data_IF_971634759834
#
_entry.id   IF_971634759834
#
_cell.length_a   1.000
_cell.length_b   1.000
_cell.length_c   1.000
_cell.angle_alpha   90.00
_cell.angle_beta   90.00
_cell.angle_gamma   90.00
#
_symmetry.space_group_name_H-M   'P 1'
#
loop_
_entity.id
_entity.type
_entity.pdbx_description
1 polymer ?
#
# COMPACT_ATOMS: atom_id res chain seq x y z
N UNK A 1 28.18 -8.36 34.97
CA UNK A 1 26.97 -7.94 34.74
C UNK A 1 26.40 -9.43 34.05
N UNK A 2 25.41 -10.04 34.52
CA UNK A 2 24.85 -11.15 33.67
C UNK A 2 23.96 -10.46 33.06
N UNK A 3 23.86 -11.20 31.54
CA UNK A 3 23.37 -11.25 30.51
C UNK A 3 22.13 -10.89 30.89
N UNK A 4 21.15 -9.97 30.34
CA UNK A 4 19.60 -9.70 30.85
C UNK A 4 18.98 -11.15 29.77
N UNK A 5 19.47 -11.78 28.82
CA UNK A 5 19.03 -13.07 28.03
C UNK A 5 19.32 -14.38 28.99
N UNK A 6 20.28 -13.75 29.89
CA UNK A 6 20.49 -15.21 30.50
C UNK A 6 19.53 -15.44 32.01
N UNK A 7 19.08 -14.53 32.51
CA UNK A 7 17.94 -14.26 33.77
C UNK A 7 16.62 -14.84 33.17
N UNK A 8 16.32 -14.32 32.20
CA UNK A 8 15.52 -14.33 31.24
C UNK A 8 15.20 -16.28 30.98
N UNK A 9 16.16 -16.72 30.48
CA UNK A 9 16.18 -18.40 31.03
C UNK A 9 15.74 -19.03 31.80
N UNK A 10 17.03 -18.49 32.76
CA UNK A 10 16.51 -19.07 34.49
C UNK A 10 15.43 -18.70 35.00
N UNK A 11 14.63 -17.80 34.96
CA UNK A 11 13.11 -17.56 35.34
C UNK A 11 11.84 -18.68 34.82
N UNK A 12 12.35 -19.05 33.37
CA UNK A 12 11.50 -19.92 32.48
C UNK A 12 11.56 -21.22 32.92
N UNK A 13 13.37 -21.54 33.04
CA UNK A 13 13.52 -22.77 33.28
C UNK A 13 13.35 -23.55 35.17
N UNK A 14 13.25 -22.42 35.76
CA UNK A 14 11.98 -22.13 37.37
C UNK A 14 10.70 -22.53 36.83
N UNK A 15 9.85 -22.34 36.14
CA UNK A 15 8.49 -22.56 36.23
C UNK A 15 8.50 -23.85 35.28
N UNK A 16 9.10 -24.05 34.32
CA UNK A 16 8.39 -25.56 33.87
C UNK A 16 9.25 -26.19 34.31
N UNK A 17 10.24 -26.43 35.55
CA UNK A 17 10.50 -27.66 36.23
C UNK A 17 9.93 -28.10 37.22
N UNK A 18 8.36 -26.97 37.77
CA UNK A 18 7.60 -27.88 38.46
C UNK A 18 6.76 -28.85 37.97
N UNK A 19 6.20 -28.97 36.40
CA UNK A 19 5.55 -29.63 35.91
C UNK A 19 6.35 -31.19 35.46
N UNK A 20 7.28 -31.42 35.70
CA UNK A 20 8.19 -32.52 35.60
C UNK A 20 8.42 -33.76 36.68
N UNK A 21 8.21 -33.71 37.97
CA UNK A 21 8.05 -34.95 38.79
C UNK A 21 8.46 -36.32 38.26
N UNK A 22 8.33 -36.88 36.74
CA UNK A 22 8.79 -38.23 36.62
C UNK A 22 10.17 -38.18 35.46
N UNK A 23 10.20 -36.76 34.64
CA UNK A 23 11.19 -37.21 33.61
C UNK A 23 12.14 -36.50 33.85
N UNK A 24 12.45 -35.87 34.69
CA UNK A 24 13.54 -34.74 34.89
C UNK A 24 14.96 -34.74 35.25
N UNK A 25 15.31 -36.02 35.49
CA UNK A 25 16.78 -36.81 35.64
C UNK A 25 17.43 -36.62 34.20
N UNK A 26 16.48 -37.68 33.14
CA UNK A 26 17.15 -37.86 31.75
C UNK A 26 17.11 -36.50 30.78
N UNK A 27 16.19 -35.33 31.13
CA UNK A 27 16.67 -34.31 30.90
C UNK A 27 17.66 -33.75 31.18
N UNK A 28 17.76 -33.34 32.02
CA UNK A 28 18.87 -32.75 33.05
C UNK A 28 20.56 -33.14 32.59
N UNK A 29 20.29 -34.74 32.64
CA UNK A 29 21.46 -35.81 31.94
C UNK A 29 21.90 -35.05 30.29
N UNK A 30 20.67 -35.13 29.67
CA UNK A 30 21.08 -34.22 28.47
C UNK A 30 21.25 -32.62 27.99
N UNK A 31 20.98 -31.75 29.09
CA UNK A 31 21.06 -30.73 28.97
C UNK A 31 22.94 -30.49 29.73
N UNK A 32 23.08 -31.03 30.85
CA UNK A 32 24.47 -31.26 31.20
C UNK A 32 25.50 -31.74 30.13
N UNK A 33 25.12 -32.37 29.13
CA UNK A 33 25.79 -33.23 28.28
C UNK A 33 26.01 -32.14 27.00
N UNK A 34 25.55 -30.62 26.67
CA UNK A 34 25.42 -29.59 25.97
C UNK A 34 24.94 -30.22 24.54
N UNK A 35 23.54 -31.31 24.96
CA UNK A 35 22.64 -30.88 23.68
C UNK A 35 21.66 -30.43 23.64
N UNK A 36 21.23 -30.09 22.39
CA UNK A 36 20.11 -28.72 22.29
C UNK A 36 18.96 -29.34 23.36
N UNK A 37 18.28 -28.61 23.89
CA UNK A 37 16.80 -29.43 24.55
C UNK A 37 15.84 -29.27 23.30
N UNK A 38 14.87 -31.14 23.50
CA UNK A 38 13.90 -30.75 22.60
C UNK A 38 12.96 -29.48 22.84
N UNK A 39 12.93 -29.12 21.88
CA UNK A 39 11.74 -28.26 21.97
C UNK A 39 10.35 -28.07 22.27
N UNK A 40 9.72 -28.42 23.86
CA UNK A 40 8.49 -28.78 23.79
C UNK A 40 7.65 -28.52 22.83
N UNK A 41 6.56 -29.21 22.29
CA UNK A 41 5.89 -29.12 21.37
C UNK A 41 4.89 -27.75 21.99
N UNK A 42 5.08 -26.69 22.90
CA UNK A 42 4.40 -25.76 23.09
C UNK A 42 5.04 -24.62 22.92
N UNK A 43 6.31 -24.72 22.71
CA UNK A 43 7.43 -24.14 22.46
C UNK A 43 7.41 -23.51 20.99
N UNK A 44 7.17 -25.06 20.28
CA UNK A 44 7.22 -24.94 18.69
C UNK A 44 6.23 -24.32 18.32
N UNK A 45 4.60 -24.91 18.60
CA UNK A 45 3.44 -24.33 18.34
C UNK A 45 3.78 -22.62 19.07
N UNK A 46 4.01 -22.19 20.13
CA UNK A 46 4.15 -20.70 20.62
C UNK A 46 5.28 -19.89 19.72
N UNK A 47 6.15 -20.35 18.63
CA UNK A 47 6.76 -19.78 17.72
C UNK A 47 6.17 -20.08 16.13
N UNK A 48 5.25 -20.50 16.18
CA UNK A 48 4.62 -20.92 15.03
C UNK A 48 3.53 -19.72 15.20
N UNK A 49 2.77 -19.77 16.09
CA UNK A 49 1.55 -18.66 16.21
C UNK A 49 2.66 -17.46 16.11
N UNK A 50 3.65 -16.98 16.79
CA UNK A 50 4.29 -15.23 16.46
C UNK A 50 4.88 -15.21 15.25
N UNK A 51 5.44 -16.60 14.73
CA UNK A 51 5.61 -16.20 13.45
C UNK A 51 4.34 -16.06 12.56
N UNK A 52 3.12 -16.03 12.82
CA UNK A 52 2.02 -16.34 12.13
C UNK A 52 1.27 -14.82 12.16
N UNK A 53 1.46 -14.51 13.72
CA UNK A 53 1.13 -12.56 13.62
C UNK A 53 2.14 -12.34 13.58
N UNK A 54 3.17 -12.13 13.16
CA UNK A 54 4.11 -11.25 12.63
C UNK A 54 4.26 -11.41 10.53
N UNK A 55 3.21 -12.45 9.91
CA UNK A 55 3.21 -12.46 8.85
C UNK A 55 2.11 -11.76 9.00
N UNK A 56 0.90 -11.76 9.57
CA UNK A 56 -0.30 -11.03 9.56
C UNK A 56 -0.35 -9.48 9.30
N UNK A 57 0.90 -9.47 10.42
CA UNK A 57 1.17 -7.69 10.70
C UNK A 57 1.45 -7.50 9.34
N UNK A 58 2.52 -8.15 9.15
CA UNK A 58 3.43 -7.56 7.52
C UNK A 58 2.41 -7.33 6.70
N UNK A 59 1.66 -8.08 6.03
CA UNK A 59 0.75 -8.31 5.00
C UNK A 59 -0.44 -7.16 5.82
N UNK A 60 -0.76 -6.74 6.30
CA UNK A 60 -1.77 -5.91 6.81
C UNK A 60 -0.79 -4.49 6.73
N UNK A 61 0.61 -4.39 6.85
CA UNK A 61 1.35 -3.31 6.87
C UNK A 61 1.44 -2.74 5.35
N UNK A 62 1.72 -3.96 4.38
CA UNK A 62 1.63 -3.62 2.86
C UNK A 62 0.40 -3.76 2.27
N UNK A 63 -0.41 -4.40 2.55
CA UNK A 63 -1.91 -3.43 2.09
C UNK A 63 -1.92 -2.27 2.37
N UNK A 64 -2.14 -1.30 3.29
CA UNK A 64 -1.73 0.02 3.78
C UNK A 64 -1.14 0.60 2.46
N UNK A 65 0.11 0.38 2.78
CA UNK A 65 0.88 1.01 1.53
C UNK A 65 0.77 1.17 0.81
N UNK A 66 -0.09 0.03 0.02
CA UNK A 66 -0.77 -0.47 -1.46
C UNK A 66 -1.90 0.55 -1.77
N UNK A 67 -2.71 0.57 -0.96
CA UNK A 67 -3.77 1.75 -0.63
C UNK A 67 -3.39 2.83 -0.83
N UNK A 68 -2.28 3.44 0.14
CA UNK A 68 -1.84 4.65 -0.19
C UNK A 68 -1.14 5.54 -1.59
N UNK A 69 -0.44 4.03 -1.75
CA UNK A 69 0.28 4.37 -3.56
C UNK A 69 -1.01 4.37 -4.50
N UNK A 70 -2.02 3.56 -3.92
CA UNK A 70 -2.87 4.09 -5.35
C UNK A 70 -3.59 4.68 -4.87
N UNK A 71 -3.72 5.29 -4.12
CA UNK A 71 -4.61 6.68 -4.03
C UNK A 71 -3.89 7.92 -4.73
N UNK A 72 -2.64 7.91 -3.84
CA UNK A 72 -1.46 8.68 -4.74
C UNK A 72 -1.46 8.43 -6.19
N UNK A 73 -1.35 7.47 -6.82
CA UNK A 73 -1.22 7.25 -8.59
C UNK A 73 -2.39 8.08 -8.99
N UNK A 74 -3.69 7.86 -8.69
CA UNK A 74 -5.24 8.36 -8.95
C UNK A 74 -5.22 9.77 -8.99
N UNK A 75 -4.64 10.37 -8.11
CA UNK A 75 -3.83 12.04 -7.64
C UNK A 75 -3.23 12.46 -8.63
N UNK A 76 -2.20 12.00 -8.84
CA UNK A 76 -1.24 11.92 -9.97
C UNK A 76 -2.34 12.16 -11.68
N UNK A 77 -2.86 10.79 -11.75
CA UNK A 77 -3.73 11.09 -13.25
C UNK A 77 -4.67 11.87 -12.98
N UNK A 78 -5.88 12.64 -12.02
CA UNK A 78 -6.55 13.67 -11.61
C UNK A 78 -5.49 15.08 -12.32
N UNK A 79 -4.67 14.87 -11.92
CA UNK A 79 -3.75 15.98 -11.42
C UNK A 79 -3.21 15.94 -13.42
N UNK A 80 -2.59 15.06 -13.75
CA UNK A 80 -2.49 15.38 -15.05
C UNK A 80 -3.69 15.86 -16.20
N UNK A 81 -4.89 15.65 -15.96
CA UNK A 81 -5.90 15.78 -16.67
C UNK A 81 -6.44 17.06 -16.59
N UNK A 82 -6.00 17.96 -15.10
CA UNK A 82 -6.32 18.85 -14.94
C UNK A 82 -4.99 19.99 -16.07
N UNK A 83 -3.98 19.92 -15.72
CA UNK A 83 -3.41 20.25 -16.64
C UNK A 83 -3.77 20.33 -17.95
N UNK A 84 -4.04 19.27 -18.85
CA UNK A 84 -4.43 18.64 -19.99
C UNK A 84 -5.76 20.01 -20.29
N UNK A 85 -6.62 19.67 -19.91
CA UNK A 85 -8.07 20.66 -19.65
C UNK A 85 -7.71 21.93 -19.96
N UNK A 86 -6.47 22.82 -18.90
CA UNK A 86 -6.02 23.72 -18.66
C UNK A 86 -5.50 24.49 -20.27
N UNK A 87 -4.38 23.51 -20.57
CA UNK A 87 -3.95 23.46 -22.35
C UNK A 87 -5.05 23.75 -23.40
N UNK A 88 -5.84 22.93 -23.36
CA UNK A 88 -7.10 22.78 -24.33
C UNK A 88 -7.94 23.80 -24.40
N UNK A 89 -8.08 24.72 -23.28
CA UNK A 89 -9.11 25.83 -22.85
C UNK A 89 -8.18 26.62 -23.16
N UNK A 90 -6.67 27.07 -23.19
CA UNK A 90 -6.27 27.90 -24.23
C UNK A 90 -6.11 27.92 -25.40
N UNK A 91 -5.83 27.07 -26.15
CA UNK A 91 -6.19 26.08 -27.31
C UNK A 91 -7.27 26.96 -28.19
N UNK A 92 -8.39 26.31 -27.31
CA UNK A 92 -9.68 26.94 -27.83
C UNK A 92 -9.95 28.42 -27.82
N UNK A 93 -9.75 29.30 -26.63
CA UNK A 93 -9.64 30.96 -27.01
C UNK A 93 -8.53 31.03 -27.93
N UNK A 94 -7.39 30.73 -28.42
CA UNK A 94 -6.78 31.00 -29.60
C UNK A 94 -7.49 30.65 -30.65
N UNK A 95 -8.18 29.32 -30.95
CA UNK A 95 -8.99 29.27 -31.82
C UNK A 95 -9.93 29.69 -32.50
N UNK A 96 -10.76 30.30 -31.53
CA UNK A 96 -11.76 31.45 -31.56
C UNK A 96 -11.35 32.86 -31.95
N UNK A 97 -10.34 33.50 -31.45
CA UNK A 97 -9.16 34.87 -31.93
C UNK A 97 -9.12 34.39 -33.13
N UNK A 98 -8.76 33.31 -33.65
CA UNK A 98 -8.23 33.42 -34.95
C UNK A 98 -8.97 32.89 -36.39
N UNK A 99 -10.77 32.31 -35.84
CA UNK A 99 -11.10 32.42 -36.51
C UNK A 99 -12.27 33.72 -37.06
N UNK A 100 -12.27 34.46 -35.79
CA UNK A 100 -12.63 35.75 -35.88
C UNK A 100 -11.49 36.66 -37.07
N UNK A 101 -10.61 36.03 -37.38
CA UNK A 101 -9.60 37.18 -38.50
C UNK A 101 -9.31 36.20 -39.69
N UNK A 102 -10.25 35.23 -39.71
CA UNK A 102 -9.46 33.81 -40.88
C UNK A 102 -10.40 34.10 -42.00
N UNK A 103 -9.59 33.70 -43.37
CA UNK A 103 -10.45 33.88 -44.59
C UNK A 103 -10.91 32.66 -44.88
N UNK A 104 -12.16 32.49 -45.74
CA UNK A 104 -13.44 31.22 -45.69
C UNK A 104 -12.49 29.98 -45.66
N UNK A 105 -11.52 29.60 -46.04
CA UNK A 105 -10.79 28.30 -46.60
C UNK A 105 -10.34 27.98 -45.34
N UNK A 106 -9.46 28.76 -44.23
CA UNK A 106 -8.68 28.70 -42.87
C UNK A 106 -9.96 27.99 -41.72
N UNK A 107 -10.95 28.59 -42.28
CA UNK A 107 -12.19 28.81 -40.98
C UNK A 107 -12.71 27.58 -40.97
N UNK A 108 -13.19 27.03 -42.36
CA UNK A 108 -13.66 25.72 -42.15
C UNK A 108 -12.83 24.76 -41.29
N UNK A 109 -11.55 24.68 -40.94
CA UNK A 109 -9.96 23.70 -40.43
C UNK A 109 -10.19 24.16 -38.85
N UNK A 110 -10.43 25.70 -38.82
CA UNK A 110 -10.23 26.46 -37.16
C UNK A 110 -11.84 25.50 -36.13
N UNK A 111 -13.31 26.01 -37.26
CA UNK A 111 -14.21 25.32 -36.81
C UNK A 111 -14.43 23.81 -36.36
N UNK A 112 -13.47 22.70 -37.26
CA UNK A 112 -13.58 21.61 -36.98
C UNK A 112 -12.51 21.26 -35.76
N UNK A 113 -11.47 22.11 -35.52
CA UNK A 113 -10.68 22.43 -34.33
C UNK A 113 -11.50 22.76 -33.27
N UNK A 114 -11.93 23.53 -33.24
CA UNK A 114 -13.19 23.55 -32.07
C UNK A 114 -13.93 22.77 -31.59
N UNK A 115 -14.38 21.97 -32.94
CA UNK A 115 -15.41 21.15 -32.09
C UNK A 115 -14.96 19.92 -31.44
N UNK A 116 -13.16 19.69 -32.27
CA UNK A 116 -12.63 18.22 -31.55
C UNK A 116 -12.11 18.80 -30.09
N UNK A 117 -11.51 20.30 -30.08
CA UNK A 117 -11.17 20.33 -28.51
C UNK A 117 -12.85 20.37 -27.61
N UNK A 118 -13.67 20.77 -27.98
CA UNK A 118 -14.97 20.42 -27.15
C UNK A 118 -15.46 18.59 -26.71
N UNK A 119 -14.95 18.37 -28.06
CA UNK A 119 -14.97 16.64 -27.49
C UNK A 119 -14.23 16.45 -26.74
N UNK A 120 -12.59 16.45 -27.18
CA UNK A 120 -11.75 16.50 -25.92
C UNK A 120 -11.98 16.79 -24.31
N UNK A 121 -12.16 17.89 -24.27
CA UNK A 121 -12.94 18.84 -22.57
C UNK A 121 -13.85 17.73 -22.41
N UNK A 122 -14.95 17.52 -23.45
CA UNK A 122 -16.45 16.73 -22.28
C UNK A 122 -15.21 14.99 -22.02
N UNK A 123 -14.29 14.39 -23.01
CA UNK A 123 -13.93 13.14 -22.15
C UNK A 123 -13.39 13.49 -21.01
N UNK A 124 -12.00 14.78 -21.28
CA UNK A 124 -11.98 15.04 -19.94
C UNK A 124 -12.48 15.20 -18.67
N UNK A 125 -13.64 15.96 -18.81
CA UNK A 125 -14.75 16.00 -17.75
C UNK A 125 -15.58 14.71 -17.38
N UNK A 126 -15.57 13.55 -18.24
CA UNK A 126 -16.07 12.66 -17.55
C UNK A 126 -14.99 11.88 -17.31
N UNK A 127 -13.41 12.31 -17.42
CA UNK A 127 -12.76 11.08 -17.00
C UNK A 127 -11.90 11.94 -15.24
N UNK A 128 -12.38 12.80 -15.19
CA UNK A 128 -11.99 13.63 -13.94
C UNK A 128 -12.54 13.32 -12.88
N UNK A 129 -14.44 12.95 -13.23
CA UNK A 129 -14.98 13.22 -12.67
C UNK A 129 -15.12 11.61 -12.15
N UNK A 130 -14.81 10.45 -13.05
CA UNK A 130 -14.52 9.34 -12.45
C UNK A 130 -13.69 8.73 -11.26
N UNK A 131 -12.17 9.67 -12.02
CA UNK A 131 -11.03 9.92 -10.73
C UNK A 131 -11.63 10.45 -9.36
N UNK A 132 -12.23 11.47 -9.59
CA UNK A 132 -12.70 11.99 -8.32
C UNK A 132 -13.41 11.04 -7.17
N UNK A 133 -14.40 10.34 -7.90
CA UNK A 133 -15.01 9.17 -7.23
C UNK A 133 -14.22 7.74 -7.12
N UNK A 134 -13.21 7.62 -7.89
CA UNK A 134 -12.19 6.99 -7.24
C UNK A 134 -11.76 7.01 -6.17
N UNK A 135 -11.18 8.09 -6.22
CA UNK A 135 -9.95 8.76 -5.24
C UNK A 135 -11.03 8.86 -3.76
N UNK A 136 -12.29 9.10 -3.78
CA UNK A 136 -13.15 9.53 -2.66
C UNK A 136 -13.51 7.80 -1.69
N UNK A 137 -13.88 7.00 -2.92
CA UNK A 137 -13.54 5.77 -2.47
C UNK A 137 -12.50 5.13 -1.84
N UNK A 138 -11.44 5.48 -1.80
CA UNK A 138 -9.93 5.00 -1.49
C UNK A 138 -9.91 5.75 -0.45
N UNK A 139 -10.75 7.10 0.12
CA UNK A 139 -10.24 7.78 1.39
C UNK A 139 -11.62 7.24 2.41
N UNK A 140 -12.08 6.86 2.24
CA UNK A 140 -13.48 6.20 3.31
C UNK A 140 -12.67 5.20 3.85
N UNK A 141 -13.10 5.48 5.15
CA UNK A 141 -12.15 4.41 6.43
C UNK A 141 -12.89 2.88 6.06
#
# INVERSE_FOLDING_TARGET
MINPAVALVVEYVKNGSAMLTGGGAVIAAYVAWGGPLPATQTFVEGKITAVQKSIDDSNASTAKRIEGLTATTLDLQLSSVVQQKARLRYESRATASLIAKADVASRATLDRRSAEINDELSVLDAEATSLRSRIEKLRQP
#
